data_IF_964595009886
#
_entry.id   IF_964595009886
#
_cell.length_a   1.000
_cell.length_b   1.000
_cell.length_c   1.000
_cell.angle_alpha   90.00
_cell.angle_beta   90.00
_cell.angle_gamma   90.00
#
_symmetry.space_group_name_H-M   'P 1'
#
loop_
_entity.id
_entity.type
_entity.pdbx_description
1 polymer ?
#
# COMPACT_ATOMS: atom_id res chain seq x y z
N UNK A 1 -6.58 24.31 5.29
CA UNK A 1 -6.01 22.72 6.16
C UNK A 1 -5.19 23.09 6.95
N UNK A 2 -5.10 22.77 8.22
CA UNK A 2 -3.46 21.96 9.13
C UNK A 2 -3.08 21.03 8.64
N UNK A 3 -1.62 20.81 9.22
CA UNK A 3 -0.80 19.51 8.70
C UNK A 3 -1.72 18.28 9.00
N UNK A 4 -2.06 18.26 10.03
CA UNK A 4 -2.90 16.71 10.32
C UNK A 4 -4.04 16.57 9.43
N UNK A 5 -4.85 17.45 9.35
CA UNK A 5 -6.30 17.56 8.49
C UNK A 5 -5.67 16.81 6.89
N UNK A 6 -4.41 17.97 6.55
CA UNK A 6 -3.80 17.38 5.38
C UNK A 6 -3.69 15.62 5.11
N UNK A 7 -2.60 15.38 5.79
CA UNK A 7 -2.43 13.99 6.21
C UNK A 7 -3.38 13.29 6.08
N UNK A 8 -4.32 13.72 6.78
CA UNK A 8 -5.58 12.53 6.98
C UNK A 8 -6.53 12.73 5.41
N UNK A 9 -6.74 13.85 4.71
CA UNK A 9 -7.53 13.52 3.15
C UNK A 9 -6.38 13.02 2.61
N UNK A 10 -5.14 12.70 2.74
CA UNK A 10 -4.20 12.41 1.63
C UNK A 10 -4.40 10.74 1.97
N UNK A 11 -4.47 10.50 3.16
CA UNK A 11 -4.19 8.95 3.80
C UNK A 11 -5.62 8.37 2.95
N UNK A 12 -6.82 9.21 3.19
CA UNK A 12 -8.24 8.66 3.06
C UNK A 12 -7.85 8.68 1.13
N UNK A 13 -7.26 9.45 0.09
CA UNK A 13 -7.12 9.47 -1.14
C UNK A 13 -6.24 8.24 -1.31
N UNK A 14 -5.48 7.80 -0.79
CA UNK A 14 -4.41 6.87 -0.77
C UNK A 14 -4.97 5.45 -0.98
N UNK A 15 -6.15 4.92 0.42
CA UNK A 15 -7.04 4.14 0.46
C UNK A 15 -7.68 4.18 -0.60
N UNK A 16 -8.39 5.06 -1.24
CA UNK A 16 -8.96 5.20 -2.34
C UNK A 16 -8.42 4.28 -3.24
N UNK A 17 -7.33 5.26 -3.79
CA UNK A 17 -6.64 4.80 -4.99
C UNK A 17 -6.16 3.23 -5.12
N UNK A 18 -5.78 2.92 -3.46
CA UNK A 18 -5.74 1.52 -3.53
C UNK A 18 -7.04 0.54 -3.85
N UNK A 19 -8.34 0.76 -3.45
CA UNK A 19 -9.01 0.37 -3.97
C UNK A 19 -9.76 0.25 -5.59
N UNK A 20 -8.96 0.85 -6.45
CA UNK A 20 -9.23 0.92 -8.05
C UNK A 20 -9.48 2.66 -8.35
N UNK A 21 -10.46 3.78 -7.41
CA UNK A 21 -11.17 4.51 -7.48
C UNK A 21 -9.89 5.89 -8.49
N UNK A 22 -8.51 5.50 -8.56
CA UNK A 22 -7.83 6.77 -8.82
C UNK A 22 -6.40 5.62 -9.19
N UNK A 23 -5.59 6.14 -10.08
CA UNK A 23 -4.48 5.81 -10.42
C UNK A 23 -3.46 5.89 -9.01
N UNK A 24 -2.94 4.75 -8.88
CA UNK A 24 -2.06 5.05 -7.67
C UNK A 24 -0.44 5.98 -8.18
N UNK A 25 -0.57 5.74 -9.26
CA UNK A 25 0.78 6.23 -9.62
C UNK A 25 1.11 7.93 -9.97
N UNK A 26 -0.40 8.07 -10.13
CA UNK A 26 -0.86 10.20 -10.36
C UNK A 26 -0.66 10.52 -8.84
N UNK A 27 -1.22 9.52 -8.23
CA UNK A 27 -1.17 10.32 -6.32
C UNK A 27 0.30 10.16 -5.88
N UNK A 28 1.09 9.51 -6.64
CA UNK A 28 2.65 9.06 -5.91
C UNK A 28 3.28 10.20 -6.49
N UNK A 29 2.92 10.51 -7.83
CA UNK A 29 3.87 11.63 -8.83
C UNK A 29 3.00 12.91 -8.60
N UNK A 30 2.12 13.18 -7.78
CA UNK A 30 1.35 14.54 -7.36
C UNK A 30 2.13 15.11 -6.00
N UNK A 31 2.83 16.42 -6.42
CA UNK A 31 3.66 16.99 -6.07
C UNK A 31 3.00 17.81 -4.55
N UNK A 32 1.68 17.69 -4.32
CA UNK A 32 0.86 18.10 -3.21
C UNK A 32 0.82 17.09 -1.51
N UNK A 33 1.23 15.72 -2.44
CA UNK A 33 1.59 14.46 -1.62
C UNK A 33 3.07 14.44 -1.07
N UNK A 34 3.74 14.91 -1.51
CA UNK A 34 5.15 15.33 -1.48
C UNK A 34 5.62 15.99 -0.02
N UNK A 35 6.30 16.08 0.78
CA UNK A 35 6.95 16.57 1.45
C UNK A 35 7.98 17.95 1.55
N UNK A 36 7.28 19.25 1.18
CA UNK A 36 8.57 20.09 0.96
C UNK A 36 9.67 20.33 1.44
N UNK A 37 9.90 19.93 2.82
CA UNK A 37 10.72 19.96 4.16
C UNK A 37 11.83 18.60 4.06
N UNK A 38 11.05 17.72 3.27
CA UNK A 38 11.89 15.81 3.40
C UNK A 38 11.48 15.51 1.80
N UNK A 39 12.32 14.26 1.23
CA UNK A 39 12.03 13.75 0.20
C UNK A 39 10.87 12.54 0.80
N UNK A 40 10.30 12.58 1.70
CA UNK A 40 8.82 11.58 1.73
C UNK A 40 7.96 12.36 1.86
N UNK A 41 6.59 11.22 1.59
CA UNK A 41 5.33 11.60 1.74
C UNK A 41 4.20 11.98 3.04
N UNK A 42 3.61 12.91 2.61
CA UNK A 42 2.79 13.70 3.45
C UNK A 42 1.65 12.75 3.86
N UNK A 43 1.61 11.79 3.77
CA UNK A 43 0.38 10.37 3.97
C UNK A 43 1.33 9.38 4.56
N UNK A 44 0.74 8.31 5.03
CA UNK A 44 0.72 7.44 5.73
C UNK A 44 0.66 6.06 5.02
N UNK A 45 1.76 5.49 4.17
CA UNK A 45 1.85 4.57 3.65
C UNK A 45 1.09 3.03 4.19
N UNK A 46 1.19 3.46 5.60
CA UNK A 46 0.43 1.92 6.27
C UNK A 46 -0.71 2.43 6.76
N UNK A 47 -1.30 3.74 6.41
CA UNK A 47 -2.81 3.73 6.68
C UNK A 47 -3.64 3.01 6.84
N UNK A 48 -4.71 2.59 7.68
CA UNK A 48 -5.61 1.90 8.18
C UNK A 48 -7.24 2.43 7.31
N UNK A 49 -7.91 1.55 6.91
CA UNK A 49 -9.37 1.65 6.41
C UNK A 49 -10.23 1.02 8.06
N UNK A 50 -10.95 1.11 7.87
CA UNK A 50 -12.05 0.82 8.89
C UNK A 50 -12.31 -0.54 9.58
N UNK A 51 -11.77 -1.26 8.18
CA UNK A 51 -11.48 -2.77 8.54
C UNK A 51 -10.19 -3.06 8.92
N UNK A 52 -9.16 -2.01 8.93
CA UNK A 52 -7.75 -2.00 9.12
C UNK A 52 -6.97 -2.61 8.20
N UNK A 53 -7.24 -2.63 6.99
CA UNK A 53 -6.42 -2.90 5.81
C UNK A 53 -5.79 -1.87 5.57
N UNK A 54 -4.11 -2.21 5.23
CA UNK A 54 -3.49 -0.75 4.66
C UNK A 54 -3.62 -0.82 3.13
N UNK A 55 -3.29 0.21 2.27
CA UNK A 55 -3.02 0.50 0.92
C UNK A 55 -2.89 -0.99 0.50
N UNK A 56 -1.64 -1.75 0.98
CA UNK A 56 -1.07 -3.01 0.47
C UNK A 56 -2.11 -3.70 0.82
N UNK A 57 -2.68 -4.12 1.23
CA UNK A 57 -4.02 -5.43 1.58
C UNK A 57 -5.22 -4.98 0.48
N UNK A 58 -4.96 -3.37 -0.19
CA UNK A 58 -5.98 -3.44 -1.15
C UNK A 58 -5.55 -3.75 -2.47
N UNK A 59 -4.67 -3.42 -2.79
CA UNK A 59 -3.87 -3.34 -4.14
C UNK A 59 -3.45 -5.09 -4.56
N UNK A 60 -3.13 -6.08 -2.99
CA UNK A 60 -3.55 -7.03 -3.46
C UNK A 60 -4.51 -8.07 -3.35
N UNK A 61 -5.36 -7.21 -2.43
CA UNK A 61 -6.77 -8.37 -2.89
C UNK A 61 -7.27 -8.05 -4.38
N UNK A 62 -7.17 -6.92 -4.91
CA UNK A 62 -7.59 -6.52 -6.23
C UNK A 62 -6.46 -7.44 -7.08
N UNK A 63 -5.09 -7.94 -7.07
CA UNK A 63 -4.28 -9.23 -7.95
C UNK A 63 -3.73 -7.96 -8.94
N UNK A 64 -3.74 -6.22 -8.33
CA UNK A 64 -2.40 -5.61 -9.45
C UNK A 64 -1.15 -5.85 -8.90
N UNK A 65 -0.43 -6.39 -9.95
CA UNK A 65 0.86 -6.53 -9.66
C UNK A 65 1.49 -5.26 -10.05
N UNK A 66 0.98 -4.62 -10.94
CA UNK A 66 1.82 -3.33 -10.88
C UNK A 66 1.28 -1.99 -9.92
N UNK A 67 0.69 -2.13 -8.69
CA UNK A 67 -0.23 -1.53 -7.90
C UNK A 67 0.37 -1.70 -6.69
N UNK A 68 0.78 -3.19 -6.89
CA UNK A 68 1.89 -3.66 -5.74
C UNK A 68 3.19 -3.17 -5.82
N UNK A 69 4.03 -3.36 -6.99
CA UNK A 69 4.86 -2.84 -7.26
C UNK A 69 5.43 -1.31 -6.51
N UNK A 70 4.24 -0.77 -6.87
CA UNK A 70 4.12 0.74 -6.81
C UNK A 70 3.92 1.29 -5.42
N UNK A 71 3.13 0.12 -4.28
CA UNK A 71 3.01 0.50 -3.20
C UNK A 71 4.71 0.15 -1.78
N UNK A 72 4.78 -1.24 -2.70
CA UNK A 72 6.32 -1.70 -2.19
C UNK A 72 7.41 -0.56 -2.45
N UNK A 73 7.30 -0.18 -3.06
CA UNK A 73 8.79 1.07 -3.92
C UNK A 73 8.46 2.03 -3.05
N UNK A 74 7.57 2.64 -2.74
CA UNK A 74 7.04 3.24 -1.55
C UNK A 74 8.10 3.10 -0.03
N UNK A 75 8.96 3.90 0.28
CA UNK A 75 9.67 4.07 1.98
C UNK A 75 8.96 4.13 2.79
N UNK A 76 9.19 3.10 4.06
CA UNK A 76 8.48 2.77 5.24
C UNK A 76 7.13 1.82 4.76
N UNK A 77 7.25 1.18 3.73
CA UNK A 77 5.75 0.48 3.81
C UNK A 77 6.15 -0.74 4.39
N UNK A 78 5.50 -1.08 5.33
CA UNK A 78 5.42 -2.48 6.11
C UNK A 78 3.98 -3.21 5.60
N UNK A 79 5.04 -5.07 5.24
CA UNK A 79 4.44 -6.24 4.47
C UNK A 79 3.75 -6.67 5.45
N UNK A 80 3.93 -6.50 6.65
CA UNK A 80 3.57 -7.40 7.61
C UNK A 80 2.05 -7.09 8.67
N UNK A 81 2.11 -5.80 8.41
CA UNK A 81 0.63 -5.51 9.16
C UNK A 81 -0.57 -6.42 9.01
N UNK A 82 -0.74 -6.65 10.47
CA UNK A 82 -2.24 -7.27 10.10
C UNK A 82 -3.20 -6.19 9.96
N UNK A 83 -4.78 -6.80 9.76
CA UNK A 83 -5.99 -5.62 9.64
C UNK A 83 -7.24 -6.87 10.81
N UNK A 84 -8.02 -5.99 10.96
CA UNK A 84 -9.01 -6.48 11.89
C UNK A 84 -9.20 -7.92 12.19
N UNK A 85 -8.65 -8.58 11.11
CA UNK A 85 -9.28 -10.03 10.89
C UNK A 85 -7.53 -11.09 11.34
N UNK A 86 -6.50 -10.45 11.17
CA UNK A 86 -5.59 -11.09 11.74
C UNK A 86 -4.85 -11.08 10.13
N UNK A 87 -5.83 -10.79 9.10
CA UNK A 87 -4.62 -11.41 7.83
C UNK A 87 -3.97 -10.08 7.76
N UNK A 88 -2.53 -10.55 7.27
CA UNK A 88 -1.43 -9.53 6.14
C UNK A 88 -2.19 -9.67 4.83
N UNK A 89 -1.53 -8.53 4.04
CA UNK A 89 -1.28 -8.49 3.09
C UNK A 89 -0.31 -10.19 2.01
N UNK A 90 0.02 -10.86 2.85
CA UNK A 90 0.45 -11.90 1.90
C UNK A 90 -0.68 -12.99 2.30
N UNK A 91 -1.10 -13.00 3.37
CA UNK A 91 -2.28 -14.07 3.44
C UNK A 91 -3.68 -13.48 2.45
N UNK A 92 -3.77 -12.18 2.57
CA UNK A 92 -4.49 -12.34 1.04
C UNK A 92 -4.17 -12.82 -0.38
N UNK A 93 -2.77 -12.49 -0.56
CA UNK A 93 -2.07 -12.99 -1.68
C UNK A 93 -2.77 -13.88 -2.11
N UNK A 94 -2.29 -15.22 -1.21
CA UNK A 94 -2.89 -16.80 -1.42
C UNK A 94 -4.17 -16.99 -1.82
N UNK A 95 -5.44 -16.44 -1.54
CA UNK A 95 -6.63 -16.31 -1.56
C UNK A 95 -6.87 -16.00 -3.02
N UNK A 96 -5.69 -15.29 -3.72
CA UNK A 96 -5.87 -14.72 -5.45
C UNK A 96 -5.99 -16.34 -6.65
N UNK A 97 -7.44 -15.80 -7.16
CA UNK A 97 -7.75 -16.83 -7.70
C UNK A 97 -6.69 -17.00 -9.18
N UNK A 98 -6.26 -16.07 -9.57
CA UNK A 98 -5.39 -16.23 -10.91
C UNK A 98 -3.84 -16.70 -10.13
N UNK A 99 -3.19 -18.21 -10.69
CA UNK A 99 -2.39 -18.53 -10.24
C UNK A 99 -1.00 -17.80 -10.84
N UNK A 100 -0.74 -17.66 -11.85
CA UNK A 100 0.04 -16.93 -12.32
C UNK A 100 0.68 -15.07 -11.58
N UNK A 101 -0.29 -14.38 -11.14
CA UNK A 101 -0.74 -13.53 -10.84
C UNK A 101 -0.29 -13.35 -9.13
N UNK A 102 -0.64 -14.72 -8.44
CA UNK A 102 -0.92 -15.19 -7.14
C UNK A 102 0.54 -15.12 -6.86
N UNK A 103 1.30 -15.61 -7.49
CA UNK A 103 2.85 -16.53 -7.76
C UNK A 103 3.55 -15.11 -7.81
N UNK A 104 3.15 -14.03 -8.82
CA UNK A 104 4.15 -12.93 -8.73
C UNK A 104 4.24 -11.92 -7.60
N UNK A 105 2.40 -11.76 -7.17
CA UNK A 105 2.42 -10.98 -5.34
C UNK A 105 3.17 -11.81 -4.40
N UNK A 106 2.68 -13.08 -4.35
CA UNK A 106 3.69 -13.81 -3.13
C UNK A 106 4.85 -13.52 -3.20
N UNK A 107 5.73 -13.82 -4.53
CA UNK A 107 7.22 -13.48 -4.70
C UNK A 107 7.79 -11.98 -4.01
N UNK A 108 6.68 -11.16 -4.52
CA UNK A 108 7.40 -9.79 -4.23
C UNK A 108 7.24 -9.58 -2.72
N UNK A 109 6.17 -9.89 -2.12
CA UNK A 109 5.93 -9.44 -0.74
C UNK A 109 6.67 -10.28 0.08
N UNK A 110 6.85 -11.57 -0.49
CA UNK A 110 8.32 -12.54 0.05
C UNK A 110 9.56 -11.96 0.10
N UNK A 111 10.02 -10.76 -0.66
CA UNK A 111 11.09 -10.94 -0.92
C UNK A 111 11.36 -9.30 -0.10
N UNK A 112 10.63 -8.76 0.15
CA UNK A 112 10.45 -7.65 1.00
C UNK A 112 10.81 -7.71 2.10
N UNK A 113 10.00 -8.68 2.52
CA UNK A 113 10.12 -9.48 3.96
C UNK A 113 11.20 -9.88 4.73
N UNK A 114 12.01 -10.32 3.58
CA UNK A 114 13.25 -10.88 3.55
C UNK A 114 14.52 -9.93 3.82
N UNK A 115 14.15 -8.91 2.78
CA UNK A 115 15.51 -7.77 2.38
C UNK A 115 15.42 -6.94 4.22
N UNK A 116 15.07 -7.46 5.08
CA UNK A 116 15.24 -6.66 6.49
C UNK A 116 16.11 -7.87 7.37
N UNK A 117 16.43 -9.07 7.00
CA UNK A 117 17.42 -10.20 7.75
C UNK A 117 19.17 -9.81 7.26
N UNK A 118 19.22 -8.68 6.41
CA UNK A 118 20.80 -8.96 6.24
C UNK A 118 21.50 -7.90 6.31
#
# INVERSE_FOLDING_TARGET
MNDVEKRAVLNQRLLNAARGSEDIEELLTDPDCRDPDDEDYLFDINCRDILGNTPLHLVVSNGSVDNVNLILDVPLCDVDIQNNKGDTPLHLAVQIRDPEVRKAIVTLLVKEAEAYES
#
